data_IF_622945517000
#
_entry.id   IF_622945517000
#
_cell.length_a   1.000
_cell.length_b   1.000
_cell.length_c   1.000
_cell.angle_alpha   90.00
_cell.angle_beta   90.00
_cell.angle_gamma   90.00
#
_symmetry.space_group_name_H-M   'P 1'
#
loop_
_entity.id
_entity.type
_entity.pdbx_description
1 polymer ?
#
# COMPACT_ATOMS: atom_id res chain seq x y z
N UNK A 1 -36.34 -49.30 -8.48
CA UNK A 1 -37.53 -48.26 -7.92
C UNK A 1 -38.30 -47.28 -9.00
N UNK A 2 -37.72 -47.00 -10.01
CA UNK A 2 -39.06 -46.92 -11.11
C UNK A 2 -39.38 -48.27 -12.03
N UNK A 3 -39.24 -49.41 -11.49
CA UNK A 3 -39.61 -50.83 -11.98
C UNK A 3 -40.45 -51.36 -10.73
N UNK A 4 -41.11 -50.01 -9.81
CA UNK A 4 -41.91 -50.63 -8.67
C UNK A 4 -43.28 -49.77 -8.49
N UNK A 5 -43.87 -49.08 -9.83
CA UNK A 5 -45.14 -48.82 -9.81
C UNK A 5 -45.20 -47.34 -8.71
N UNK A 6 -44.19 -46.59 -8.23
CA UNK A 6 -44.13 -45.80 -7.51
C UNK A 6 -44.05 -44.43 -8.44
N UNK A 7 -44.94 -43.18 -8.11
CA UNK A 7 -45.04 -42.12 -9.04
C UNK A 7 -44.13 -41.43 -8.74
N UNK A 8 -43.18 -40.87 -9.83
CA UNK A 8 -42.29 -39.66 -9.77
C UNK A 8 -41.97 -38.39 -9.56
N UNK A 9 -43.53 -37.77 -8.79
CA UNK A 9 -43.70 -36.74 -7.86
C UNK A 9 -43.39 -37.32 -6.79
N UNK A 10 -43.57 -38.77 -6.18
CA UNK A 10 -43.69 -38.77 -4.56
C UNK A 10 -42.07 -39.06 -4.41
N UNK A 11 -41.62 -39.40 -5.40
CA UNK A 11 -39.82 -39.61 -5.17
C UNK A 11 -39.36 -38.19 -5.39
N UNK A 12 -39.71 -37.32 -6.15
CA UNK A 12 -39.29 -36.02 -5.95
C UNK A 12 -38.87 -34.48 -4.81
N UNK A 13 -40.75 -35.31 -4.30
CA UNK A 13 -41.29 -34.43 -3.02
C UNK A 13 -40.25 -34.47 -1.58
N UNK A 14 -38.82 -35.62 -1.20
CA UNK A 14 -38.02 -35.40 -0.42
C UNK A 14 -37.14 -34.11 -1.14
N UNK A 15 -36.84 -34.51 -2.40
CA UNK A 15 -35.51 -33.73 -2.73
C UNK A 15 -36.16 -32.21 -2.57
N UNK A 16 -37.37 -31.86 -3.18
CA UNK A 16 -38.05 -30.51 -3.17
C UNK A 16 -37.67 -29.65 -1.89
N UNK A 17 -37.92 -30.53 -0.75
CA UNK A 17 -38.23 -29.82 0.48
C UNK A 17 -36.28 -29.69 0.95
N UNK A 18 -35.48 -30.77 1.17
CA UNK A 18 -34.28 -30.45 0.87
C UNK A 18 -33.26 -29.00 0.09
N UNK A 19 -33.89 -29.33 -0.98
CA UNK A 19 -33.21 -28.06 -1.97
C UNK A 19 -34.15 -26.62 -1.55
N UNK A 20 -35.16 -26.86 -1.13
CA UNK A 20 -35.41 -25.30 -0.74
C UNK A 20 -35.14 -24.47 0.84
N UNK A 21 -34.78 -25.68 1.67
CA UNK A 21 -34.08 -25.46 2.70
C UNK A 21 -33.04 -25.22 2.47
N UNK A 22 -32.23 -25.94 1.56
CA UNK A 22 -30.53 -25.39 1.17
C UNK A 22 -30.38 -23.97 0.58
N UNK A 23 -31.37 -23.37 -0.25
CA UNK A 23 -31.94 -22.31 -0.94
C UNK A 23 -32.05 -21.39 0.25
N UNK A 24 -32.72 -21.60 1.30
CA UNK A 24 -33.40 -20.51 2.13
C UNK A 24 -31.84 -20.22 2.67
N UNK A 25 -31.48 -21.05 3.32
CA UNK A 25 -30.25 -20.97 4.02
C UNK A 25 -28.95 -20.65 3.28
N UNK A 26 -28.64 -20.59 1.93
CA UNK A 26 -27.80 -19.53 1.05
C UNK A 26 -28.00 -18.12 1.02
N UNK A 27 -29.31 -18.35 0.72
CA UNK A 27 -29.75 -16.59 0.67
C UNK A 27 -29.45 -16.14 1.75
N UNK A 28 -29.98 -16.39 3.07
CA UNK A 28 -28.89 -15.91 4.45
C UNK A 28 -27.70 -15.52 4.48
N UNK A 29 -26.86 -16.68 4.20
CA UNK A 29 -25.42 -16.77 3.80
C UNK A 29 -24.94 -15.20 2.59
N UNK A 30 -25.43 -15.51 1.54
CA UNK A 30 -25.11 -14.18 0.47
C UNK A 30 -25.92 -13.22 1.03
N UNK A 31 -26.76 -13.14 1.84
CA UNK A 31 -27.29 -11.46 1.90
C UNK A 31 -26.75 -11.17 3.25
N UNK A 32 -26.55 -11.64 4.52
CA UNK A 32 -26.39 -11.60 5.77
C UNK A 32 -24.63 -11.68 6.08
N UNK A 33 -24.56 -12.69 5.66
CA UNK A 33 -23.19 -13.60 6.36
C UNK A 33 -21.77 -13.15 5.27
N UNK A 34 -22.31 -13.06 4.32
CA UNK A 34 -20.91 -12.37 2.81
C UNK A 34 -20.51 -11.22 3.44
N UNK A 35 -22.00 -10.17 3.11
CA UNK A 35 -21.49 -8.46 3.50
C UNK A 35 -20.56 -8.44 4.85
N UNK A 36 -21.16 -8.88 6.00
CA UNK A 36 -20.38 -8.88 7.18
C UNK A 36 -19.11 -9.17 7.37
N UNK A 37 -18.98 -10.07 6.48
CA UNK A 37 -18.06 -10.98 7.21
C UNK A 37 -16.24 -9.82 6.00
N UNK A 38 -17.20 -9.37 5.08
CA UNK A 38 -16.09 -8.60 4.22
C UNK A 38 -16.12 -7.36 4.95
N UNK A 39 -17.43 -6.66 5.09
CA UNK A 39 -16.80 -5.59 6.10
C UNK A 39 -15.67 -5.71 7.18
N UNK A 40 -16.01 -6.48 7.86
CA UNK A 40 -14.69 -6.79 8.73
C UNK A 40 -13.75 -7.23 8.32
N UNK A 41 -13.85 -8.16 7.47
CA UNK A 41 -12.18 -7.99 6.88
C UNK A 41 -11.17 -6.65 6.08
N UNK A 42 -12.45 -6.07 5.63
CA UNK A 42 -11.92 -4.48 5.10
C UNK A 42 -11.65 -3.82 5.83
N UNK A 43 -12.01 -3.41 6.99
CA UNK A 43 -11.88 -2.86 8.18
C UNK A 43 -10.54 -3.02 8.61
N UNK A 44 -10.15 -4.41 8.95
CA UNK A 44 -9.41 -5.12 9.63
C UNK A 44 -8.02 -4.80 8.51
N UNK A 45 -7.95 -4.92 7.40
CA UNK A 45 -7.05 -4.67 6.66
C UNK A 45 -6.43 -3.27 6.73
N UNK A 46 -7.35 -2.31 6.94
CA UNK A 46 -7.60 -1.14 6.73
C UNK A 46 -6.92 -0.58 7.78
N UNK A 47 -7.22 -1.05 9.57
CA UNK A 47 -6.90 -0.79 10.45
C UNK A 47 -5.38 -1.40 10.27
N UNK A 48 -5.09 -2.39 9.76
CA UNK A 48 -3.92 -2.73 10.06
C UNK A 48 -2.36 -1.87 9.04
N UNK A 49 -3.43 -1.37 7.99
CA UNK A 49 -2.36 -0.60 7.25
C UNK A 49 -2.19 0.79 7.68
N UNK A 50 -2.84 1.43 8.56
CA UNK A 50 -3.21 2.40 8.84
C UNK A 50 -2.19 2.56 10.75
N UNK A 51 -2.15 1.22 11.17
CA UNK A 51 -1.32 1.23 12.12
C UNK A 51 0.03 0.97 11.79
N UNK A 52 0.29 0.40 10.63
CA UNK A 52 1.36 0.60 10.07
C UNK A 52 2.21 1.47 8.82
N UNK A 53 1.95 2.52 9.63
CA UNK A 53 2.65 3.76 8.63
C UNK A 53 3.49 3.57 8.51
N UNK A 54 4.51 3.18 9.56
CA UNK A 54 5.88 2.98 9.51
C UNK A 54 6.30 2.78 8.56
N UNK A 55 7.23 3.46 7.28
CA UNK A 55 7.76 2.30 6.25
C UNK A 55 8.66 1.76 7.00
N UNK A 56 8.65 0.46 6.51
CA UNK A 56 9.85 -0.75 7.08
C UNK A 56 10.91 -0.97 6.22
N UNK A 57 12.08 -0.73 6.33
CA UNK A 57 13.23 -0.74 5.74
C UNK A 57 13.81 -2.20 5.85
N UNK A 58 14.07 -3.18 4.96
CA UNK A 58 14.56 -3.85 5.12
C UNK A 58 16.09 -3.50 5.29
N UNK A 59 17.08 -4.67 6.53
CA UNK A 59 18.10 -4.08 6.76
C UNK A 59 19.06 -4.77 5.72
N UNK A 60 19.90 -3.36 5.28
CA UNK A 60 21.07 -3.64 3.87
C UNK A 60 20.52 -3.77 2.71
N UNK A 61 19.27 -3.50 2.54
CA UNK A 61 18.30 -3.42 1.04
C UNK A 61 17.96 -2.15 0.52
N UNK A 62 18.68 -2.00 -0.64
CA UNK A 62 17.54 -0.79 -1.60
C UNK A 62 16.18 -1.16 -1.73
N UNK A 63 15.56 -0.04 -0.80
CA UNK A 63 14.02 0.15 -1.16
C UNK A 63 14.01 1.39 -2.56
N UNK A 64 13.51 0.93 -3.56
CA UNK A 64 13.16 1.37 -5.00
C UNK A 64 12.03 1.52 -5.10
N UNK A 65 11.06 2.58 -4.05
CA UNK A 65 9.53 2.67 -4.04
C UNK A 65 8.69 4.15 -4.29
N UNK A 66 9.97 5.09 -4.90
CA UNK A 66 10.11 6.29 -5.74
C UNK A 66 11.17 6.33 -7.36
N UNK A 67 10.67 6.23 -8.15
CA UNK A 67 10.97 6.36 -9.49
C UNK A 67 12.13 7.38 -9.58
N UNK A 68 13.12 6.58 -10.05
CA UNK A 68 14.45 7.54 -10.15
C UNK A 68 15.11 7.70 -8.40
N UNK A 69 14.67 7.07 -7.62
CA UNK A 69 15.14 7.40 -6.55
C UNK A 69 15.32 5.97 -5.73
N UNK A 70 16.67 5.69 -5.03
CA UNK A 70 16.98 4.70 -4.10
C UNK A 70 17.36 4.90 -3.20
N UNK A 71 17.11 4.22 -1.96
CA UNK A 71 16.96 4.48 -0.49
C UNK A 71 17.88 3.13 0.14
N UNK A 72 18.92 2.85 0.75
CA UNK A 72 19.40 1.79 1.48
C UNK A 72 19.44 2.36 2.89
N UNK A 73 19.02 1.63 4.10
CA UNK A 73 19.17 1.48 5.65
C UNK A 73 20.26 0.49 6.08
N UNK A 74 20.96 0.95 6.72
CA UNK A 74 21.86 -0.53 7.02
C UNK A 74 21.31 -0.91 7.94
N UNK A 75 20.71 -0.40 9.13
CA UNK A 75 19.36 -0.46 10.04
C UNK A 75 18.74 -0.12 10.53
N UNK A 76 17.56 0.09 10.83
CA UNK A 76 16.22 0.16 11.36
C UNK A 76 15.63 -0.18 12.60
N UNK A 77 15.44 0.95 13.65
CA UNK A 77 15.34 0.03 14.86
C UNK A 77 13.57 0.24 14.99
N UNK A 78 13.11 -0.94 15.19
CA UNK A 78 11.61 -1.24 15.18
C UNK A 78 10.29 0.15 15.90
N UNK A 79 11.06 -0.10 17.12
CA UNK A 79 10.33 0.81 18.70
C UNK A 79 10.64 2.43 17.88
N UNK A 80 11.63 2.81 17.35
CA UNK A 80 11.23 4.38 17.29
C UNK A 80 11.50 4.61 16.20
N UNK A 81 11.68 4.02 15.33
CA UNK A 81 11.91 4.35 13.40
C UNK A 81 13.34 4.75 13.59
N UNK A 82 14.46 4.83 14.56
CA UNK A 82 15.51 5.43 13.82
C UNK A 82 16.41 4.70 12.60
N UNK A 83 16.30 5.37 11.56
CA UNK A 83 17.51 4.41 10.87
C UNK A 83 18.50 4.78 10.82
N UNK A 84 20.13 3.97 10.75
CA UNK A 84 21.53 4.15 10.92
C UNK A 84 21.71 3.61 9.35
N UNK A 85 23.32 4.20 9.04
CA UNK A 85 23.75 4.08 7.89
C UNK A 85 22.68 4.16 7.07
N UNK A 86 22.50 5.48 6.76
CA UNK A 86 21.11 5.67 5.30
C UNK A 86 22.04 6.44 3.88
N UNK A 87 22.13 5.54 2.84
CA UNK A 87 22.33 6.11 2.00
C UNK A 87 21.36 6.17 0.79
N UNK A 88 20.91 7.75 0.31
CA UNK A 88 20.30 8.02 -0.49
C UNK A 88 20.85 8.43 -2.20
N UNK A 89 20.17 7.71 -3.71
CA UNK A 89 20.49 8.08 -4.64
C UNK A 89 19.72 8.46 -5.00
N UNK A 90 19.58 9.51 -5.12
CA UNK A 90 18.63 11.03 -5.75
C UNK A 90 19.45 11.12 -7.95
N UNK A 91 18.29 10.14 -8.80
CA UNK A 91 18.59 10.45 -9.98
C UNK A 91 17.29 10.67 -10.54
N UNK A 92 15.99 11.02 -9.99
CA UNK A 92 14.88 12.00 -10.88
C UNK A 92 15.19 12.83 -11.25
N UNK A 93 16.16 13.58 -11.43
CA UNK A 93 16.33 14.67 -12.47
C UNK A 93 17.17 14.23 -13.70
N UNK A 94 16.66 13.67 -14.96
CA UNK A 94 17.55 12.98 -16.20
C UNK A 94 18.20 14.05 -16.40
N UNK A 95 18.05 15.02 -16.62
CA UNK A 95 18.57 16.06 -17.29
C UNK A 95 19.66 17.21 -15.86
N UNK A 96 19.25 16.23 -15.26
CA UNK A 96 19.95 17.75 -14.04
C UNK A 96 21.10 16.70 -12.90
N UNK A 97 21.50 17.33 -12.39
CA UNK A 97 22.74 16.91 -11.33
C UNK A 97 22.27 15.86 -10.48
N UNK A 98 22.77 14.44 -9.90
CA UNK A 98 22.85 13.37 -9.85
C UNK A 98 23.42 13.36 -8.30
N UNK A 99 22.94 13.51 -7.09
CA UNK A 99 22.80 13.21 -5.96
C UNK A 99 22.97 12.06 -5.07
N UNK A 100 24.27 12.12 -4.46
CA UNK A 100 24.47 11.06 -3.49
C UNK A 100 24.48 11.59 -1.56
N UNK A 101 23.38 11.11 -1.05
CA UNK A 101 24.03 11.51 0.50
C UNK A 101 23.40 10.27 1.35
N UNK A 102 25.11 10.73 2.30
CA UNK A 102 25.01 9.63 2.86
C UNK A 102 25.09 10.37 4.16
N UNK A 103 24.38 9.36 5.00
CA UNK A 103 23.91 10.34 6.50
C UNK A 103 24.26 8.54 8.18
N UNK A 104 24.76 9.04 9.33
CA UNK A 104 24.37 8.35 10.33
C UNK A 104 23.62 7.70 10.57
N UNK A 105 22.39 8.86 10.78
CA UNK A 105 21.39 8.11 11.35
C UNK A 105 20.18 9.47 10.66
N UNK A 106 18.99 8.89 10.31
CA UNK A 106 17.71 9.58 9.99
C UNK A 106 16.52 8.74 10.41
N UNK A 107 15.20 9.73 10.16
CA UNK A 107 14.02 9.27 9.82
C UNK A 107 13.34 9.39 8.74
N UNK A 108 13.04 8.56 8.18
CA UNK A 108 12.03 8.69 7.01
C UNK A 108 10.54 8.31 7.23
N UNK A 109 9.61 9.24 6.97
CA UNK A 109 8.07 9.38 7.62
C UNK A 109 7.11 9.39 6.45
N UNK A 110 6.06 9.21 6.46
CA UNK A 110 5.15 9.29 5.17
C UNK A 110 4.43 10.76 6.15
N UNK A 111 4.24 12.04 5.60
CA UNK A 111 3.52 12.90 6.02
C UNK A 111 2.14 12.66 6.13
N UNK A 112 1.16 13.65 7.30
CA UNK A 112 -0.03 12.76 7.44
C UNK A 112 -1.50 12.99 6.63
N UNK A 113 -0.75 13.96 5.62
CA UNK A 113 -1.66 13.50 4.30
C UNK A 113 -1.38 12.76 3.36
N UNK A 114 0.03 11.73 3.51
CA UNK A 114 0.05 10.71 3.29
C UNK A 114 0.57 11.11 1.22
N UNK A 115 0.97 12.20 0.93
CA UNK A 115 1.19 12.81 -0.04
C UNK A 115 3.19 12.78 -0.19
N UNK A 116 3.88 12.95 0.79
CA UNK A 116 5.03 13.51 0.96
C UNK A 116 5.75 12.33 1.80
N UNK A 117 6.76 11.63 1.57
CA UNK A 117 7.60 11.51 2.13
C UNK A 117 8.68 12.07 3.15
N UNK A 118 8.79 12.73 4.14
CA UNK A 118 9.18 13.40 4.95
C UNK A 118 10.84 13.25 5.29
N UNK A 119 11.50 12.87 4.92
CA UNK A 119 13.21 13.04 5.17
C UNK A 119 13.85 13.57 6.23
N UNK A 120 14.24 13.49 7.63
CA UNK A 120 15.10 13.85 8.15
C UNK A 120 16.41 13.39 8.74
N UNK A 121 17.65 13.75 8.52
CA UNK A 121 19.00 12.95 8.21
C UNK A 121 19.88 14.09 9.44
N UNK A 122 20.65 12.76 9.84
CA UNK A 122 21.59 13.68 10.74
C UNK A 122 23.16 13.03 10.58
N UNK A 123 24.07 14.19 10.78
CA UNK A 123 25.17 13.53 10.05
C UNK A 123 25.99 13.29 9.11
N UNK A 124 25.62 14.01 7.85
CA UNK A 124 25.71 13.41 7.00
C UNK A 124 26.22 14.37 5.58
N UNK A 125 26.60 13.71 4.25
CA UNK A 125 26.99 14.38 3.38
C UNK A 125 26.56 14.47 2.07
N UNK A 126 26.25 15.06 1.82
CA UNK A 126 25.74 14.64 0.26
C UNK A 126 26.46 15.61 -0.68
N UNK A 127 26.76 14.68 -1.79
CA UNK A 127 27.56 14.96 -3.17
C UNK A 127 26.36 14.72 -4.11
N UNK A 128 26.64 16.02 -5.02
CA UNK A 128 26.25 16.44 -5.82
C UNK A 128 26.93 16.88 -7.42
N UNK A 129 26.69 15.73 -8.32
CA UNK A 129 27.77 15.51 -9.66
C UNK A 129 26.55 16.02 -11.11
N UNK A 130 27.33 16.66 -11.80
CA UNK A 130 26.58 17.31 -13.15
C UNK A 130 26.47 15.92 -13.97
N UNK A 131 25.27 16.01 -14.37
CA UNK A 131 25.12 14.75 -15.35
C UNK A 131 25.49 15.32 -17.11
N UNK A 132 25.46 16.43 -16.82
CA UNK A 132 25.45 17.17 -18.33
C UNK A 132 26.57 16.19 -19.39
N UNK A 133 25.79 15.30 -20.36
CA UNK A 133 26.35 14.16 -21.41
C UNK A 133 27.44 15.11 -22.21
N UNK A 134 27.03 16.43 -22.41
CA UNK A 134 27.82 17.29 -23.84
C UNK A 134 29.15 17.67 -23.49
N UNK A 135 29.21 18.19 -21.84
CA UNK A 135 30.23 18.95 -21.37
C UNK A 135 30.94 18.19 -20.19
N UNK A 136 30.51 17.12 -19.74
CA UNK A 136 31.19 16.11 -18.89
C UNK A 136 32.54 16.22 -18.76
N UNK A 137 33.20 16.52 -19.58
CA UNK A 137 34.80 16.59 -19.65
C UNK A 137 35.68 17.93 -19.04
N UNK A 138 34.11 19.31 -19.54
CA UNK A 138 34.44 20.67 -19.25
C UNK A 138 34.19 21.13 -18.12
N UNK A 139 32.54 20.96 -17.62
CA UNK A 139 32.26 21.47 -16.45
C UNK A 139 31.80 20.06 -15.32
N UNK A 140 32.64 19.09 -15.30
CA UNK A 140 32.38 18.55 -13.93
C UNK A 140 32.55 19.10 -12.78
N UNK A 141 31.59 19.57 -11.69
CA UNK A 141 32.00 19.63 -10.72
C UNK A 141 31.60 18.97 -9.73
N UNK A 142 32.20 18.13 -9.00
CA UNK A 142 31.30 17.38 -7.46
C UNK A 142 31.31 18.37 -6.44
N UNK A 143 30.60 18.85 -6.19
CA UNK A 143 29.79 19.79 -4.78
C UNK A 143 29.54 18.49 -3.62
N UNK A 144 30.64 18.35 -2.78
CA UNK A 144 30.49 18.30 -1.34
C UNK A 144 30.27 19.08 -0.42
N UNK A 145 28.91 19.00 0.28
CA UNK A 145 27.99 19.49 0.98
C UNK A 145 28.02 18.57 2.51
N UNK A 146 28.47 18.64 3.24
CA UNK A 146 28.23 18.65 5.17
C UNK A 146 27.50 19.16 5.74
N UNK A 147 26.50 17.85 6.52
CA UNK A 147 25.46 18.97 7.11
C UNK A 147 25.26 18.02 8.69
N UNK A 148 24.90 18.75 9.62
CA UNK A 148 24.71 18.01 10.94
C UNK A 148 22.76 17.69 10.93
N UNK A 149 22.28 18.55 9.89
CA UNK A 149 20.55 18.22 10.02
C UNK A 149 20.25 18.83 8.49
N UNK A 150 20.32 17.72 7.98
CA UNK A 150 18.76 17.80 6.35
C UNK A 150 17.79 17.53 6.11
N UNK A 151 16.94 18.37 6.49
CA UNK A 151 14.99 18.07 5.83
C UNK A 151 15.00 18.14 4.23
N UNK A 152 14.30 16.96 4.19
CA UNK A 152 13.93 16.86 2.32
C UNK A 152 12.57 16.46 2.45
N UNK A 153 11.52 16.94 1.70
CA UNK A 153 10.39 16.43 1.47
C UNK A 153 10.21 15.86 -0.34
N UNK A 154 9.74 14.76 -0.33
CA UNK A 154 9.70 13.88 -1.37
C UNK A 154 8.30 13.88 -1.84
N UNK A 155 7.49 14.22 -3.17
CA UNK A 155 6.27 13.83 -3.71
C UNK A 155 6.58 12.25 -4.01
N UNK A 156 5.04 11.61 -3.64
CA UNK A 156 5.23 10.39 -4.05
C UNK A 156 3.97 10.26 -4.75
N UNK A 157 4.49 10.20 -5.77
CA UNK A 157 3.16 10.44 -7.23
C UNK A 157 2.73 8.53 -7.21
N UNK A 158 3.30 7.80 -6.91
CA UNK A 158 3.32 6.50 -7.16
C UNK A 158 2.77 5.61 -5.91
N UNK A 159 2.88 6.01 -4.83
CA UNK A 159 1.66 5.88 -3.44
C UNK A 159 0.37 5.58 -3.57
N UNK A 160 -0.30 6.72 -4.59
CA UNK A 160 -1.91 6.85 -4.81
C UNK A 160 -2.44 5.37 -4.97
N UNK A 161 -2.01 4.24 -5.19
CA UNK A 161 -2.56 3.19 -5.43
C UNK A 161 -3.10 2.72 -4.44
N UNK A 162 -2.55 3.04 -3.21
CA UNK A 162 -3.21 2.96 -1.77
C UNK A 162 -4.68 3.52 -1.91
N UNK A 163 -4.78 4.45 -2.17
CA UNK A 163 -5.97 5.90 -1.79
C UNK A 163 -6.87 5.25 -2.83
N UNK A 164 -6.97 4.44 -3.70
CA UNK A 164 -7.92 3.65 -4.71
C UNK A 164 -8.62 2.95 -4.33
N UNK A 165 -8.65 2.59 -2.80
CA UNK A 165 -9.03 0.99 -2.27
C UNK A 165 -9.89 1.48 -1.59
N UNK A 166 -10.11 2.94 -0.92
CA UNK A 166 -11.57 3.27 -0.07
C UNK A 166 -12.31 3.63 -0.58
N UNK A 167 -12.73 3.63 -1.95
CA UNK A 167 -13.93 3.77 -3.17
C UNK A 167 -14.15 2.30 -2.84
N UNK A 168 -13.29 1.15 -2.80
CA UNK A 168 -13.52 -0.03 -3.11
C UNK A 168 -14.55 -0.63 -1.84
N UNK A 169 -13.86 -0.09 -0.65
CA UNK A 169 -15.13 -0.55 0.97
C UNK A 169 -16.22 -0.20 0.49
N UNK A 170 -16.97 0.81 -0.49
CA UNK A 170 -18.59 1.51 -0.71
C UNK A 170 -18.29 0.16 -1.80
N UNK A 171 -17.80 -0.41 -2.12
CA UNK A 171 -19.06 -1.13 -3.31
C UNK A 171 -19.94 -2.15 -2.85
N UNK A 172 -20.43 -2.09 -4.02
CA UNK A 172 -21.61 -3.89 -3.18
C UNK A 172 -21.53 -4.66 -3.02
N UNK A 173 -20.53 -5.74 -2.93
CA UNK A 173 -19.89 -6.73 -2.48
C UNK A 173 -20.26 -6.20 -0.80
N UNK A 174 -20.17 -5.41 -0.14
CA UNK A 174 -19.89 -5.26 1.43
C UNK A 174 -21.43 -4.83 1.86
N UNK A 175 -22.61 -4.48 1.24
CA UNK A 175 -23.93 -4.07 1.04
C UNK A 175 -24.69 -5.51 1.00
N UNK A 176 -25.80 -5.45 1.92
CA UNK A 176 -26.79 -6.60 1.98
C UNK A 176 -28.12 -5.29 1.34
N UNK A 177 -29.00 -6.62 0.87
CA UNK A 177 -30.23 -6.12 -0.02
C UNK A 177 -31.19 -4.76 0.21
N UNK A 178 -30.94 -4.37 1.38
CA UNK A 178 -31.63 -3.41 2.08
C UNK A 178 -30.68 -2.18 1.84
N UNK A 179 -29.76 -2.58 2.01
CA UNK A 179 -28.36 -1.15 1.55
C UNK A 179 -28.52 -1.05 0.14
N UNK A 180 -28.36 -1.71 -0.26
CA UNK A 180 -27.80 -1.57 -1.76
C UNK A 180 -29.46 -0.79 -2.34
N UNK A 181 -30.64 -1.22 -2.14
CA UNK A 181 -31.93 -0.82 -2.70
C UNK A 181 -31.97 1.02 -1.82
N UNK A 182 -31.51 1.28 -0.72
CA UNK A 182 -31.62 2.20 -0.12
C UNK A 182 -30.55 3.37 -0.64
N UNK A 183 -29.08 2.90 -1.51
CA UNK A 183 -28.30 3.93 -2.19
C UNK A 183 -29.27 3.52 -3.87
N UNK A 184 -29.69 3.00 -4.03
CA UNK A 184 -30.55 3.13 -5.87
C UNK A 184 -31.25 4.31 -5.43
N UNK A 185 -32.16 4.63 -4.83
CA UNK A 185 -33.17 5.67 -4.14
C UNK A 185 -32.69 6.79 -3.91
N UNK A 186 -31.33 7.33 -3.89
CA UNK A 186 -31.03 8.33 -3.22
C UNK A 186 -29.73 9.02 -4.56
#
# INVERSE_FOLDING_TARGET
>A
MKSAGMSLPKIMRPLLVVVSILAVGSFFIANNLVPYANKKFFRTIYDIRQMNQTLEFQDGLFFNGIDGMSIRVGHQNQETGLLTDVLIYDNRNASGNMTTTVADSGYIRLSDDKRFLEITLFNGERYEQTRNSSQWYNKSSLQRNKFELQKANISISGFEMQRTDADLFNNAQTKNISELQYEIDT
#
